data_IF_637920134738
#
_entry.id   IF_637920134738
#
_cell.length_a   1.000
_cell.length_b   1.000
_cell.length_c   1.000
_cell.angle_alpha   90.00
_cell.angle_beta   90.00
_cell.angle_gamma   90.00
#
_symmetry.space_group_name_H-M   'P 1'
#
loop_
_entity.id
_entity.type
_entity.pdbx_description
1 polymer ?
#
# COMPACT_ATOMS: atom_id res chain seq x y z
N UNK A 1 -32.39 -62.88 14.35
CA UNK A 1 -31.76 -62.18 15.76
C UNK A 1 -31.93 -60.66 15.63
N UNK A 2 -32.64 -59.90 15.81
CA UNK A 2 -32.86 -58.84 16.50
C UNK A 2 -31.66 -57.76 16.69
N UNK A 3 -31.81 -56.64 16.13
CA UNK A 3 -32.51 -55.16 16.23
C UNK A 3 -31.73 -54.49 16.88
N UNK A 4 -31.95 -53.16 17.20
CA UNK A 4 -32.01 -52.06 17.93
C UNK A 4 -30.45 -51.75 18.36
N UNK A 5 -30.50 -50.47 18.11
CA UNK A 5 -30.08 -49.00 19.01
C UNK A 5 -30.59 -48.14 19.07
N UNK A 6 -31.86 -47.94 20.42
CA UNK A 6 -32.94 -46.86 20.00
C UNK A 6 -32.23 -45.74 21.03
N UNK A 7 -32.74 -44.55 21.10
CA UNK A 7 -32.85 -43.54 21.65
C UNK A 7 -31.93 -43.35 23.28
N UNK A 8 -31.54 -42.08 23.42
CA UNK A 8 -31.95 -41.26 24.52
C UNK A 8 -31.85 -39.89 24.43
N UNK A 9 -32.82 -39.11 24.57
CA UNK A 9 -32.96 -37.56 24.84
C UNK A 9 -33.23 -37.45 26.27
N UNK A 10 -32.72 -36.54 26.83
CA UNK A 10 -33.38 -35.70 27.50
C UNK A 10 -32.77 -34.42 28.94
N UNK A 11 -32.84 -33.73 28.77
CA UNK A 11 -32.25 -32.35 29.69
C UNK A 11 -32.73 -32.38 30.84
N UNK A 12 -32.08 -31.55 31.74
CA UNK A 12 -32.45 -30.42 32.87
C UNK A 12 -30.85 -30.06 33.64
N UNK A 13 -31.12 -29.00 34.58
CA UNK A 13 -32.39 -28.19 34.70
C UNK A 13 -31.22 -26.23 35.74
N UNK A 14 -31.82 -25.67 35.47
CA UNK A 14 -31.47 -24.45 36.20
C UNK A 14 -30.99 -24.09 37.07
N UNK A 15 -30.38 -23.22 37.35
CA UNK A 15 -29.91 -22.16 38.33
C UNK A 15 -30.38 -20.79 38.16
N UNK A 16 -30.70 -19.80 38.74
CA UNK A 16 -31.28 -18.69 39.04
C UNK A 16 -30.30 -17.34 39.46
N UNK A 17 -29.81 -16.66 39.20
CA UNK A 17 -29.43 -15.32 40.07
C UNK A 17 -29.82 -14.26 39.41
N UNK A 18 -30.03 -13.19 39.84
CA UNK A 18 -31.11 -11.84 40.10
C UNK A 18 -30.62 -11.02 39.06
N UNK A 19 -31.54 -10.51 38.32
CA UNK A 19 -31.48 -8.78 38.11
C UNK A 19 -31.29 -7.81 39.36
N UNK A 20 -30.38 -6.94 39.54
CA UNK A 20 -30.61 -5.51 40.11
C UNK A 20 -29.99 -4.46 39.07
N UNK A 21 -31.44 -3.88 38.77
CA UNK A 21 -31.13 -2.37 38.13
C UNK A 21 -30.99 -1.48 38.89
N UNK A 22 -29.90 -0.75 38.91
CA UNK A 22 -30.19 1.16 39.77
C UNK A 22 -29.43 2.03 38.20
N UNK A 23 -30.56 2.46 37.94
CA UNK A 23 -29.97 3.73 37.12
C UNK A 23 -29.69 5.01 38.34
N UNK A 24 -28.32 5.70 38.00
CA UNK A 24 -28.28 7.21 38.55
C UNK A 24 -27.44 7.52 36.76
N UNK A 25 -28.53 8.58 36.97
CA UNK A 25 -28.26 10.15 36.23
C UNK A 25 -27.48 11.16 36.77
N UNK A 26 -25.95 11.32 36.46
CA UNK A 26 -25.23 12.57 37.29
C UNK A 26 -25.58 13.39 36.63
N UNK A 27 -25.96 14.75 35.94
CA UNK A 27 -26.08 16.15 35.44
C UNK A 27 -25.01 16.99 36.39
N UNK A 28 -24.15 17.19 35.90
CA UNK A 28 -23.04 18.50 36.53
C UNK A 28 -22.69 19.64 35.08
N UNK A 29 -23.13 20.33 35.25
CA UNK A 29 -23.28 22.15 34.86
C UNK A 29 -22.07 22.24 34.61
N UNK A 30 -21.21 22.79 32.77
CA UNK A 30 -20.42 23.63 32.92
C UNK A 30 -21.56 25.50 33.20
N UNK A 31 -20.45 26.62 33.61
CA UNK A 31 -21.17 27.57 33.48
C UNK A 31 -20.71 28.20 31.64
N UNK A 32 -21.40 28.69 31.25
CA UNK A 32 -21.98 29.28 30.52
C UNK A 32 -21.45 30.85 30.22
N UNK A 33 -19.99 31.41 30.20
CA UNK A 33 -19.50 33.04 30.08
C UNK A 33 -19.91 33.65 29.16
N UNK A 34 -20.68 34.56 28.22
CA UNK A 34 -21.81 35.81 28.02
C UNK A 34 -20.20 35.83 26.35
N UNK A 35 -20.85 35.56 25.75
CA UNK A 35 -20.28 36.48 24.14
C UNK A 35 -21.24 37.97 24.43
N UNK A 36 -19.99 38.81 25.02
CA UNK A 36 -20.18 40.25 24.33
C UNK A 36 -19.78 40.83 23.01
N UNK A 37 -20.74 41.34 22.12
CA UNK A 37 -20.42 41.81 21.14
C UNK A 37 -19.57 43.25 21.16
N UNK A 38 -18.88 43.73 20.68
CA UNK A 38 -17.90 44.92 20.14
C UNK A 38 -17.46 45.39 18.76
N UNK A 39 -18.30 46.06 18.12
CA UNK A 39 -17.75 46.26 16.76
C UNK A 39 -16.38 47.39 16.66
N UNK A 40 -15.77 47.55 15.89
CA UNK A 40 -15.19 48.71 14.86
C UNK A 40 -14.15 49.78 15.81
N UNK A 41 -13.08 49.89 15.62
CA UNK A 41 -12.55 51.08 14.89
C UNK A 41 -10.97 50.79 13.96
N UNK A 42 -10.56 51.01 12.49
CA UNK A 42 -9.39 51.23 11.81
C UNK A 42 -8.76 52.46 13.00
N UNK A 43 -7.11 51.83 12.85
CA UNK A 43 -6.33 53.23 12.76
C UNK A 43 -5.02 52.85 12.70
N UNK A 44 -4.44 53.16 11.40
CA UNK A 44 -3.24 53.88 11.27
C UNK A 44 -1.90 52.67 10.58
N UNK A 45 -1.80 52.58 9.98
CA UNK A 45 -0.62 51.99 8.93
C UNK A 45 0.23 54.07 8.60
N UNK A 46 1.40 53.65 8.95
CA UNK A 46 2.70 54.58 8.48
C UNK A 46 3.99 54.62 9.41
N UNK A 47 4.40 54.78 8.45
CA UNK A 47 6.06 55.05 8.75
C UNK A 47 7.07 54.06 9.09
N UNK A 48 8.25 53.55 8.64
CA UNK A 48 9.44 54.13 8.47
C UNK A 48 9.87 53.78 7.41
N UNK A 49 10.59 54.73 6.96
CA UNK A 49 11.64 54.80 5.84
C UNK A 49 12.25 56.86 6.19
N UNK A 50 13.73 56.81 6.00
CA UNK A 50 14.49 57.91 5.89
C UNK A 50 15.36 57.88 6.96
N UNK A 51 16.95 57.36 6.87
CA UNK A 51 17.35 57.95 6.04
C UNK A 51 18.86 57.85 6.08
N UNK A 52 19.87 57.42 5.05
CA UNK A 52 21.22 57.79 4.42
C UNK A 52 22.22 57.28 5.29
N UNK A 53 23.63 56.63 4.40
CA UNK A 53 23.93 56.53 3.33
C UNK A 53 25.58 56.40 3.47
N UNK A 54 25.82 55.50 2.35
CA UNK A 54 27.33 56.27 1.72
C UNK A 54 27.50 55.21 0.53
N UNK A 55 27.43 55.07 -0.80
CA UNK A 55 28.16 54.66 -1.94
C UNK A 55 30.06 55.07 -1.92
N UNK A 56 30.73 54.00 -2.61
CA UNK A 56 31.54 54.04 -2.88
C UNK A 56 31.91 53.57 -4.24
N UNK A 57 32.99 54.26 -5.04
CA UNK A 57 32.86 53.86 -6.38
C UNK A 57 33.92 53.39 -6.63
N UNK A 58 34.49 52.67 -7.80
CA UNK A 58 36.09 51.89 -8.24
C UNK A 58 35.87 50.79 -8.63
N UNK A 59 35.73 50.92 -10.19
CA UNK A 59 36.18 49.34 -10.82
C UNK A 59 35.35 49.33 -12.35
N UNK A 60 35.59 49.80 -13.22
CA UNK A 60 35.83 49.81 -14.54
C UNK A 60 34.18 49.42 -15.31
N UNK A 61 34.39 50.09 -16.47
CA UNK A 61 33.14 49.17 -17.51
C UNK A 61 33.54 48.24 -18.52
N UNK A 62 32.39 47.42 -19.39
CA UNK A 62 32.38 47.12 -20.68
C UNK A 62 31.08 47.06 -21.08
N UNK A 63 30.61 47.97 -22.60
CA UNK A 63 29.57 48.09 -23.01
C UNK A 63 29.38 47.26 -23.99
N UNK A 64 28.87 45.74 -24.28
CA UNK A 64 28.35 45.04 -25.25
C UNK A 64 26.87 45.46 -25.82
N UNK A 65 26.93 45.98 -26.66
CA UNK A 65 25.77 46.12 -27.68
C UNK A 65 25.31 45.22 -28.17
N UNK A 66 24.01 44.47 -27.70
CA UNK A 66 23.37 43.97 -27.84
C UNK A 66 22.69 43.96 -29.33
N UNK A 67 22.18 43.44 -30.62
CA UNK A 67 21.65 43.36 -31.98
C UNK A 67 20.36 43.24 -31.44
N UNK A 68 19.36 43.93 -32.17
CA UNK A 68 18.05 44.06 -31.80
C UNK A 68 17.19 42.54 -32.59
N UNK A 69 17.99 42.05 -33.41
CA UNK A 69 17.29 40.87 -34.47
C UNK A 69 17.30 39.10 -34.22
N UNK A 70 17.35 39.36 -32.38
CA UNK A 70 17.38 37.66 -32.10
C UNK A 70 16.50 37.32 -30.98
N UNK A 71 15.66 37.68 -31.11
CA UNK A 71 13.87 36.62 -29.99
C UNK A 71 13.86 35.20 -31.30
N UNK A 72 13.79 34.27 -30.17
CA UNK A 72 12.55 33.67 -29.19
C UNK A 72 12.82 33.71 -27.99
N UNK A 73 11.18 33.76 -27.62
CA UNK A 73 10.77 33.88 -26.39
C UNK A 73 10.94 32.55 -25.44
N UNK A 74 10.93 32.80 -24.58
CA UNK A 74 10.35 32.45 -23.20
C UNK A 74 11.46 31.95 -22.34
N UNK A 75 11.67 33.00 -21.27
CA UNK A 75 12.28 32.99 -20.15
C UNK A 75 11.52 33.89 -19.07
N UNK A 76 11.18 33.17 -18.08
CA UNK A 76 10.50 33.78 -16.89
C UNK A 76 12.02 34.84 -16.03
N UNK A 77 12.01 35.50 -15.42
CA UNK A 77 12.58 37.04 -14.25
C UNK A 77 13.61 36.11 -13.53
N UNK A 78 13.54 35.05 -13.57
CA UNK A 78 14.31 34.38 -12.42
C UNK A 78 16.04 33.57 -13.13
N UNK A 79 16.08 33.77 -14.37
CA UNK A 79 17.23 33.11 -14.69
C UNK A 79 17.95 32.23 -14.23
N UNK A 80 16.56 30.94 -13.85
CA UNK A 80 17.17 30.06 -13.99
C UNK A 80 17.26 28.51 -15.05
N UNK A 81 17.95 27.79 -15.62
CA UNK A 81 17.44 27.24 -16.18
C UNK A 81 17.08 25.59 -15.95
N UNK A 82 15.56 25.54 -16.61
CA UNK A 82 15.03 24.25 -16.22
C UNK A 82 15.45 22.82 -16.19
N UNK A 83 16.65 22.89 -15.27
CA UNK A 83 17.42 21.38 -15.35
C UNK A 83 15.76 21.01 -13.77
N UNK A 84 14.95 19.94 -14.61
CA UNK A 84 14.08 19.69 -13.75
C UNK A 84 15.04 18.32 -12.98
N UNK A 85 15.15 18.94 -11.72
CA UNK A 85 15.66 17.94 -10.82
C UNK A 85 14.48 17.09 -10.07
N UNK A 86 14.01 15.93 -10.58
CA UNK A 86 12.80 15.05 -10.66
C UNK A 86 12.78 15.17 -8.92
N UNK A 87 11.54 14.95 -8.38
CA UNK A 87 11.71 14.52 -7.25
C UNK A 87 11.56 13.27 -7.27
N UNK A 88 12.67 12.56 -5.48
CA UNK A 88 12.86 11.29 -5.39
C UNK A 88 10.90 11.34 -5.38
N UNK A 89 10.88 9.79 -5.93
CA UNK A 89 9.13 8.91 -6.73
C UNK A 89 8.39 9.00 -5.32
N UNK A 90 7.54 10.29 -4.93
CA UNK A 90 6.97 10.53 -4.43
C UNK A 90 5.68 9.57 -4.51
N UNK A 91 5.26 8.71 -3.86
CA UNK A 91 4.06 8.14 -4.09
C UNK A 91 2.79 8.61 -5.03
N UNK A 92 2.91 8.45 -6.26
CA UNK A 92 1.48 9.12 -6.93
C UNK A 92 0.54 7.98 -6.34
N UNK A 93 -1.33 8.41 -6.01
CA UNK A 93 -2.19 7.38 -5.79
C UNK A 93 -1.91 6.58 -7.25
N UNK A 94 -2.25 5.44 -7.05
CA UNK A 94 -2.29 4.41 -7.91
C UNK A 94 -3.22 4.54 -9.28
N UNK A 95 -3.24 5.44 -10.24
CA UNK A 95 -3.90 5.88 -11.61
C UNK A 95 -4.80 5.02 -11.55
N UNK A 96 -6.07 5.48 -12.39
CA UNK A 96 -7.07 4.65 -13.27
C UNK A 96 -6.42 3.60 -13.82
N UNK A 97 -7.50 2.72 -13.70
CA UNK A 97 -6.27 1.36 -14.19
C UNK A 97 -6.05 1.02 -15.64
N UNK A 98 -4.66 0.68 -16.06
CA UNK A 98 -4.82 0.94 -17.97
C UNK A 98 -5.70 0.03 -18.15
N UNK A 99 -6.03 -0.43 -19.39
CA UNK A 99 -6.44 -1.86 -19.77
C UNK A 99 -5.09 -2.58 -20.33
N UNK A 100 -5.51 -3.87 -20.16
CA UNK A 100 -4.40 -5.04 -21.07
C UNK A 100 -4.82 -4.70 -22.52
N UNK A 101 -3.76 -5.13 -23.46
CA UNK A 101 -3.89 -5.26 -24.66
C UNK A 101 -3.12 -6.44 -25.42
N UNK A 102 -3.98 -7.12 -26.00
CA UNK A 102 -3.95 -8.19 -26.67
C UNK A 102 -3.02 -8.27 -28.27
N UNK A 103 -2.21 -8.97 -28.88
CA UNK A 103 -2.34 -10.03 -28.07
C UNK A 103 -0.30 -10.13 -27.16
N UNK A 104 -0.85 -10.81 -25.87
CA UNK A 104 0.08 -10.38 -24.98
C UNK A 104 1.16 -12.15 -24.33
N UNK A 105 0.32 -12.86 -24.97
CA UNK A 105 0.46 -14.55 -24.56
C UNK A 105 2.15 -14.82 -24.36
N UNK A 106 3.35 -14.26 -24.54
CA UNK A 106 4.46 -14.61 -24.41
C UNK A 106 5.74 -13.39 -23.67
N UNK A 107 6.70 -13.73 -22.90
CA UNK A 107 7.62 -12.62 -22.71
C UNK A 107 7.88 -11.74 -24.19
N UNK A 108 8.21 -12.12 -25.33
CA UNK A 108 8.68 -11.74 -26.28
C UNK A 108 7.46 -10.36 -27.10
N UNK A 109 5.79 -10.96 -26.23
CA UNK A 109 5.08 -9.83 -27.01
C UNK A 109 4.35 -9.27 -25.57
N UNK A 110 4.98 -9.31 -24.45
CA UNK A 110 4.61 -8.75 -23.10
C UNK A 110 4.18 -7.16 -23.38
N UNK A 111 3.02 -6.31 -22.59
CA UNK A 111 2.72 -5.28 -22.72
C UNK A 111 3.62 -4.63 -21.30
N UNK A 112 4.43 -3.43 -22.53
CA UNK A 112 4.87 -2.47 -21.79
C UNK A 112 4.20 -1.71 -20.49
N UNK A 113 4.54 -2.10 -19.20
CA UNK A 113 3.70 -1.07 -18.20
C UNK A 113 4.96 -0.27 -17.52
N UNK A 114 4.65 1.16 -16.90
CA UNK A 114 5.48 2.12 -16.35
C UNK A 114 4.91 1.74 -14.62
N UNK A 115 5.65 1.39 -13.95
CA UNK A 115 5.87 1.13 -12.46
C UNK A 115 5.85 2.57 -12.05
N UNK A 116 5.11 2.95 -10.64
CA UNK A 116 3.94 1.70 -10.44
C UNK A 116 2.86 1.79 -11.41
N UNK A 117 2.14 0.22 -11.25
CA UNK A 117 0.76 0.23 -12.03
C UNK A 117 -0.25 -0.46 -11.57
N UNK A 118 -1.35 -0.15 -12.27
CA UNK A 118 -2.44 -0.99 -11.99
C UNK A 118 -2.91 -1.05 -13.29
N UNK A 119 -2.89 -2.70 -13.63
CA UNK A 119 -3.94 -2.63 -15.07
C UNK A 119 -5.27 -4.17 -14.98
N UNK A 120 -5.84 -3.53 -15.48
CA UNK A 120 -6.72 -4.27 -15.60
C UNK A 120 -7.17 -4.69 -16.74
N UNK A 121 -6.88 -6.45 -16.24
CA UNK A 121 -7.14 -7.16 -17.67
C UNK A 121 -8.12 -8.50 -17.88
N UNK A 122 -8.15 -9.01 -18.56
CA UNK A 122 -8.83 -10.56 -18.39
C UNK A 122 -7.87 -11.37 -19.37
N UNK A 123 -8.12 -12.77 -18.03
CA UNK A 123 -7.57 -14.06 -18.81
C UNK A 123 -9.10 -14.53 -19.32
N UNK A 124 -8.96 -14.54 -20.68
CA UNK A 124 -9.69 -15.05 -21.81
C UNK A 124 -9.69 -14.44 -23.16
N UNK A 125 -9.79 -16.27 -24.01
CA UNK A 125 -10.62 -17.23 -23.39
C UNK A 125 -9.94 -18.10 -22.09
N UNK A 126 -10.39 -19.27 -22.28
CA UNK A 126 -9.86 -20.13 -21.21
C UNK A 126 -8.54 -20.37 -21.87
N UNK A 127 -7.43 -20.50 -20.52
CA UNK A 127 -5.89 -20.74 -20.82
C UNK A 127 -5.08 -19.46 -21.16
N UNK A 128 -6.22 -18.28 -21.56
CA UNK A 128 -5.13 -17.08 -21.47
C UNK A 128 -3.84 -17.10 -20.87
N UNK A 129 -2.94 -16.12 -21.08
CA UNK A 129 -1.70 -16.15 -20.19
C UNK A 129 -1.54 -14.47 -20.77
N UNK A 130 -1.16 -13.56 -19.66
CA UNK A 130 -0.86 -11.96 -19.75
C UNK A 130 0.46 -11.80 -19.50
N UNK A 131 1.33 -11.54 -20.26
CA UNK A 131 2.31 -10.69 -19.90
C UNK A 131 2.89 -9.59 -20.19
N UNK A 132 3.56 -9.25 -19.01
CA UNK A 132 3.70 -7.32 -18.81
C UNK A 132 5.04 -7.64 -18.71
N UNK A 133 5.98 -6.18 -18.98
CA UNK A 133 7.09 -5.93 -18.88
C UNK A 133 7.42 -4.58 -18.29
N UNK A 134 8.24 -4.25 -17.44
CA UNK A 134 8.51 -3.34 -17.22
C UNK A 134 10.05 -3.04 -16.87
N UNK A 135 10.80 -2.12 -16.52
CA UNK A 135 12.45 -1.58 -16.25
C UNK A 135 12.45 -1.72 -14.69
N UNK A 136 13.55 -2.21 -14.19
CA UNK A 136 13.65 -2.14 -13.03
C UNK A 136 15.66 -2.42 -13.01
N UNK A 137 15.94 -1.80 -11.49
CA UNK A 137 17.82 -1.59 -11.19
C UNK A 137 17.98 -2.41 -10.43
N UNK A 138 19.20 -2.82 -10.51
CA UNK A 138 19.92 -4.19 -9.56
C UNK A 138 19.89 -3.88 -7.94
N UNK A 139 19.18 -4.60 -7.00
CA UNK A 139 18.77 -4.17 -6.12
C UNK A 139 17.35 -3.36 -5.77
N UNK A 140 16.71 -3.32 -6.77
CA UNK A 140 15.16 -3.04 -6.44
C UNK A 140 14.39 -4.31 -5.95
N UNK A 141 13.61 -3.93 -4.95
CA UNK A 141 12.00 -4.93 -4.72
C UNK A 141 10.96 -4.91 -5.59
N UNK A 142 10.94 -5.73 -6.00
CA UNK A 142 9.55 -5.88 -6.32
C UNK A 142 8.18 -5.99 -5.48
N UNK A 143 7.20 -5.41 -5.50
CA UNK A 143 5.60 -5.94 -5.00
C UNK A 143 5.00 -5.90 -5.99
N UNK A 144 4.37 -7.20 -6.58
CA UNK A 144 3.11 -6.84 -6.84
C UNK A 144 1.53 -7.85 -6.90
N UNK A 145 0.64 -7.78 -6.85
CA UNK A 145 -0.09 -8.97 -6.48
C UNK A 145 -1.65 -8.55 -7.87
N UNK A 146 -2.63 -9.68 -7.80
CA UNK A 146 -3.35 -9.87 -8.81
C UNK A 146 -4.32 -9.72 -7.11
N UNK A 147 -5.54 -8.92 -7.41
CA UNK A 147 -6.75 -9.08 -7.65
C UNK A 147 -8.12 -9.82 -8.57
N UNK A 148 -8.71 -10.76 -7.54
CA UNK A 148 -9.52 -11.31 -8.40
C UNK A 148 -11.16 -11.14 -8.49
N UNK A 149 -11.41 -10.44 -7.09
CA UNK A 149 -12.61 -11.15 -6.39
C UNK A 149 -13.71 -10.17 -6.93
N UNK A 150 -13.20 -9.46 -7.90
CA UNK A 150 -14.38 -9.23 -8.97
C UNK A 150 -14.53 -9.71 -10.18
N UNK A 151 -13.94 -10.66 -10.44
CA UNK A 151 -13.89 -11.83 -11.37
C UNK A 151 -15.44 -12.15 -11.76
N UNK A 152 -16.23 -11.96 -12.66
CA UNK A 152 -16.99 -12.61 -13.74
C UNK A 152 -16.97 -13.78 -14.47
N UNK A 153 -15.47 -13.94 -14.28
CA UNK A 153 -15.07 -15.21 -14.83
C UNK A 153 -15.51 -16.94 -14.46
N UNK A 154 -14.92 -17.85 -14.19
CA UNK A 154 -15.63 -18.72 -13.76
C UNK A 154 -14.26 -19.42 -12.62
N UNK A 155 -13.56 -18.64 -12.27
CA UNK A 155 -12.51 -18.79 -11.85
C UNK A 155 -11.71 -17.42 -10.58
N UNK A 156 -11.48 -17.20 -9.92
CA UNK A 156 -10.45 -16.88 -8.99
C UNK A 156 -9.42 -16.99 -8.79
N UNK A 157 -8.61 -17.88 -9.51
CA UNK A 157 -7.50 -18.63 -8.67
C UNK A 157 -6.23 -18.07 -9.88
N UNK A 158 -5.79 -17.10 -9.49
CA UNK A 158 -4.72 -16.55 -10.38
C UNK A 158 -3.21 -16.98 -9.81
N UNK A 159 -2.40 -17.62 -10.79
CA UNK A 159 -0.75 -17.45 -10.58
C UNK A 159 -0.13 -16.37 -11.11
N UNK A 160 0.68 -15.71 -10.29
CA UNK A 160 1.92 -15.08 -10.76
C UNK A 160 3.52 -15.21 -10.56
N UNK A 161 3.66 -15.27 -11.85
CA UNK A 161 5.34 -15.04 -11.99
C UNK A 161 6.04 -14.32 -12.16
N UNK A 162 7.16 -13.60 -11.54
CA UNK A 162 8.06 -12.50 -11.76
C UNK A 162 9.46 -13.42 -12.42
N UNK A 163 9.79 -13.11 -13.85
CA UNK A 163 10.38 -13.08 -15.04
C UNK A 163 11.60 -12.70 -15.31
N UNK A 164 12.92 -13.40 -14.35
CA UNK A 164 14.44 -12.06 -14.91
C UNK A 164 14.57 -11.28 -16.49
N UNK A 165 15.28 -10.94 -16.67
CA UNK A 165 15.57 -10.12 -18.22
C UNK A 165 15.94 -10.89 -19.17
N UNK A 166 15.78 -12.28 -18.89
CA UNK A 166 16.29 -12.99 -20.45
C UNK A 166 14.46 -13.57 -20.23
N UNK A 167 13.52 -13.63 -19.81
CA UNK A 167 12.56 -13.38 -20.11
C UNK A 167 11.58 -14.88 -19.88
N UNK A 168 12.48 -15.76 -19.23
CA UNK A 168 12.32 -16.70 -18.88
C UNK A 168 12.77 -17.92 -17.87
N UNK A 169 13.75 -17.34 -17.17
CA UNK A 169 14.17 -17.70 -15.85
C UNK A 169 13.65 -17.54 -14.78
N UNK A 170 13.06 -17.99 -13.82
CA UNK A 170 11.72 -17.38 -12.67
C UNK A 170 12.51 -17.47 -11.75
N UNK A 171 12.14 -15.52 -11.54
CA UNK A 171 13.19 -14.92 -10.39
C UNK A 171 12.09 -15.40 -9.22
N UNK A 172 10.95 -15.24 -9.28
CA UNK A 172 9.71 -15.76 -7.98
C UNK A 172 8.27 -16.07 -8.54
N UNK A 173 7.42 -16.98 -7.89
CA UNK A 173 6.44 -17.84 -8.12
C UNK A 173 5.28 -17.22 -6.99
N UNK A 174 4.52 -17.29 -7.01
CA UNK A 174 3.21 -17.12 -6.15
C UNK A 174 1.55 -18.10 -6.72
N UNK A 175 1.10 -18.65 -6.41
CA UNK A 175 -0.40 -19.46 -6.27
C UNK A 175 -1.61 -18.69 -5.30
N UNK A 176 -1.28 -18.52 -4.64
CA UNK A 176 -2.33 -18.38 -2.76
C UNK A 176 -2.16 -16.92 -1.98
N UNK A 177 -1.02 -16.68 -2.10
CA UNK A 177 -0.52 -15.43 -0.90
C UNK A 177 -1.31 -13.98 -1.17
N UNK A 178 -2.42 -13.76 -1.72
CA UNK A 178 -2.67 -12.39 -2.61
C UNK A 178 -3.95 -12.61 -1.57
N UNK A 179 -4.21 -11.22 -1.66
CA UNK A 179 -6.16 -11.00 -1.09
C UNK A 179 -7.26 -10.51 -1.56
N UNK A 180 -8.18 -10.77 -0.53
CA UNK A 180 -9.52 -10.71 -1.49
C UNK A 180 -10.09 -11.89 -2.49
N UNK A 181 -9.43 -12.85 -2.28
CA UNK A 181 -9.89 -14.19 -2.54
C UNK A 181 -8.77 -14.79 -2.07
N UNK A 182 -9.11 -16.22 -1.96
CA UNK A 182 -7.85 -17.00 -1.13
C UNK A 182 -7.40 -17.62 -1.59
N UNK A 183 -7.39 -17.26 -3.25
CA UNK A 183 -6.24 -18.22 -4.41
C UNK A 183 -6.04 -16.93 -5.69
N UNK A 184 -5.75 -15.64 -4.67
CA UNK A 184 -5.50 -14.81 -5.42
C UNK A 184 -3.54 -14.51 -5.30
N UNK A 185 -3.00 -14.60 -5.82
CA UNK A 185 -1.58 -14.27 -6.09
C UNK A 185 -0.89 -13.15 -5.34
N UNK A 186 0.33 -13.32 -4.88
CA UNK A 186 1.22 -11.84 -4.25
C UNK A 186 2.55 -12.29 -3.92
N UNK A 187 3.50 -11.29 -4.98
CA UNK A 187 4.85 -11.24 -4.90
C UNK A 187 5.33 -10.14 -4.04
N UNK A 188 5.70 -10.37 -2.48
CA UNK A 188 6.06 -9.26 -1.99
C UNK A 188 8.03 -8.73 -1.81
N UNK A 189 8.36 -7.89 -1.86
CA UNK A 189 9.88 -7.78 -1.72
C UNK A 189 10.93 -8.89 -2.95
N UNK A 190 10.52 -9.37 -4.15
CA UNK A 190 11.71 -9.69 -4.98
C UNK A 190 12.64 -9.08 -5.29
N UNK A 191 13.58 -9.61 -5.28
CA UNK A 191 15.66 -8.81 -5.83
C UNK A 191 15.38 -8.82 -6.83
N UNK A 192 15.61 -8.02 -7.48
CA UNK A 192 16.46 -7.78 -8.98
C UNK A 192 17.31 -7.47 -8.91
N UNK A 193 18.13 -9.17 -9.58
CA UNK A 193 19.73 -9.29 -9.59
C UNK A 193 20.25 -8.49 -10.40
N UNK A 194 19.46 -8.12 -11.53
CA UNK A 194 20.37 -6.69 -12.91
C UNK A 194 20.00 -5.80 -13.10
N UNK A 195 20.30 -4.80 -13.60
CA UNK A 195 19.32 -3.91 -14.12
C UNK A 195 19.06 -3.97 -15.34
N UNK A 196 17.71 -3.87 -15.69
CA UNK A 196 17.28 -4.65 -17.13
C UNK A 196 15.84 -4.39 -17.35
N UNK A 197 14.81 -5.49 -18.46
CA UNK A 197 13.52 -5.18 -18.58
C UNK A 197 13.05 -6.76 -17.51
N UNK A 198 11.73 -6.82 -16.52
CA UNK A 198 11.53 -7.68 -15.85
C UNK A 198 10.28 -8.18 -16.86
N UNK A 199 9.92 -8.98 -16.57
CA UNK A 199 8.28 -9.48 -16.71
C UNK A 199 7.63 -10.43 -15.73
N UNK A 200 5.98 -9.74 -15.92
CA UNK A 200 5.34 -10.54 -15.07
C UNK A 200 4.38 -10.98 -15.70
N UNK A 201 3.94 -12.85 -15.69
CA UNK A 201 2.95 -13.74 -16.79
C UNK A 201 1.91 -13.64 -15.23
N UNK A 202 0.98 -13.23 -15.68
CA UNK A 202 -0.06 -13.68 -15.08
C UNK A 202 -1.17 -15.36 -15.83
N UNK A 203 -1.77 -15.96 -15.04
CA UNK A 203 -2.57 -16.63 -15.78
C UNK A 203 -3.46 -17.90 -14.32
N UNK A 204 -4.37 -17.91 -14.93
CA UNK A 204 -5.12 -19.15 -13.69
C UNK A 204 -4.50 -20.21 -13.73
N UNK A 205 -4.55 -20.95 -12.75
CA UNK A 205 -4.11 -21.85 -11.98
C UNK A 205 -4.13 -23.15 -12.69
N UNK A 206 -5.86 -23.29 -12.95
CA UNK A 206 -6.31 -24.27 -14.09
C UNK A 206 -6.25 -24.11 -15.31
N UNK A 207 -4.76 -24.46 -16.12
CA UNK A 207 -4.77 -23.93 -17.32
C UNK A 207 -5.90 -24.82 -18.14
N UNK A 208 -6.07 -23.80 -19.11
CA UNK A 208 -6.84 -24.19 -20.28
C UNK A 208 -8.54 -24.67 -20.01
N UNK A 209 -8.79 -24.44 -18.68
CA UNK A 209 -10.16 -24.69 -17.93
C UNK A 209 -11.10 -23.51 -17.63
N UNK A 210 -10.59 -23.02 -17.19
CA UNK A 210 -10.90 -21.82 -16.63
C UNK A 210 -10.38 -20.10 -17.34
N UNK A 211 -11.21 -19.07 -17.03
CA UNK A 211 -10.84 -18.16 -17.11
C UNK A 211 -11.09 -16.88 -16.14
N UNK A 212 -10.68 -15.63 -15.64
CA UNK A 212 -10.74 -14.82 -14.62
C UNK A 212 -11.20 -13.33 -15.55
N UNK A 213 -12.06 -12.85 -15.14
CA UNK A 213 -13.07 -11.31 -15.90
C UNK A 213 -13.42 -10.55 -15.40
N UNK A 214 -13.11 -9.24 -14.80
CA UNK A 214 -11.72 -9.12 -14.73
C UNK A 214 -10.74 -9.68 -13.60
N UNK A 215 -9.79 -9.41 -13.80
CA UNK A 215 -8.68 -9.16 -12.63
C UNK A 215 -8.38 -7.79 -12.62
N UNK A 216 -7.38 -7.34 -11.62
CA UNK A 216 -5.95 -6.55 -11.24
C UNK A 216 -5.13 -6.66 -11.04
N UNK A 217 -4.13 -6.33 -11.89
CA UNK A 217 -3.00 -6.24 -11.30
C UNK A 217 -2.00 -4.91 -10.95
N UNK A 218 -1.82 -5.34 -9.90
CA UNK A 218 -0.87 -4.07 -8.90
C UNK A 218 0.48 -4.29 -9.12
N UNK A 219 1.71 -3.10 -9.26
CA UNK A 219 2.75 -3.27 -9.74
C UNK A 219 3.32 -2.02 -8.85
N UNK A 220 4.74 -2.40 -7.99
CA UNK A 220 5.63 -1.65 -7.33
C UNK A 220 6.83 -1.95 -7.45
N UNK A 221 7.89 -1.14 -7.95
CA UNK A 221 9.39 -1.07 -7.21
C UNK A 221 9.69 -0.81 -6.27
N UNK A 222 10.64 -0.79 -5.14
CA UNK A 222 11.29 -0.30 -4.24
C UNK A 222 12.61 -0.34 -4.24
N UNK A 223 13.45 1.25 -4.47
CA UNK A 223 14.59 1.31 -4.58
C UNK A 223 14.95 1.56 -3.02
N UNK A 224 14.22 2.45 -2.35
CA UNK A 224 14.50 3.43 -0.81
C UNK A 224 14.68 1.93 0.10
N UNK A 225 15.63 1.89 0.71
CA UNK A 225 16.01 1.36 2.06
C UNK A 225 14.58 1.59 2.72
N UNK A 226 13.90 0.62 3.34
CA UNK A 226 12.94 0.63 4.67
C UNK A 226 12.76 1.67 5.68
N UNK A 227 12.07 2.42 6.11
CA UNK A 227 12.22 3.17 7.58
C UNK A 227 12.35 2.52 8.16
N UNK A 228 13.06 2.50 9.45
CA UNK A 228 12.42 1.04 10.77
C UNK A 228 11.34 1.78 11.20
N UNK A 229 10.65 1.12 11.99
CA UNK A 229 9.60 1.21 12.52
C UNK A 229 10.14 1.89 14.19
N UNK A 230 8.97 2.50 14.83
CA UNK A 230 9.62 3.42 16.19
C UNK A 230 8.39 2.74 17.00
N UNK A 231 9.26 1.65 18.00
CA UNK A 231 8.35 1.08 18.85
C UNK A 231 7.40 1.77 20.05
N UNK A 232 6.49 1.31 20.25
CA UNK A 232 5.66 2.35 21.29
C UNK A 232 4.18 3.13 20.25
N UNK A 233 3.40 1.63 18.94
CA UNK A 233 3.11 2.33 17.92
C UNK A 233 1.74 1.47 18.00
N UNK A 234 1.53 0.93 18.99
CA UNK A 234 0.65 -0.82 19.60
C UNK A 234 -1.10 0.61 19.12
N UNK A 235 -0.83 1.56 19.04
CA UNK A 235 -2.60 2.39 18.81
C UNK A 235 -2.26 2.98 17.68
N UNK A 236 -4.18 3.24 17.36
CA UNK A 236 -3.95 4.69 16.35
C UNK A 236 -2.94 5.87 16.89
N UNK A 237 -3.69 6.08 18.47
CA UNK A 237 -2.89 7.48 18.75
C UNK A 237 -1.40 7.74 18.86
N UNK A 238 -0.76 6.57 19.04
CA UNK A 238 0.57 6.13 18.81
C UNK A 238 1.34 5.88 17.47
N UNK A 239 0.74 6.17 16.55
CA UNK A 239 0.80 5.25 15.09
C UNK A 239 2.22 5.96 15.02
N UNK A 240 3.05 5.44 13.87
CA UNK A 240 4.12 6.12 12.95
C UNK A 240 3.12 6.65 12.39
N UNK A 241 3.99 7.86 11.37
CA UNK A 241 3.82 8.64 10.45
C UNK A 241 4.45 7.57 9.10
N UNK A 242 3.37 6.91 8.22
CA UNK A 242 4.07 6.16 6.91
C UNK A 242 5.25 7.22 6.15
N UNK A 243 5.92 6.96 5.81
CA UNK A 243 7.19 7.68 5.14
C UNK A 243 6.33 8.19 3.84
N UNK A 244 7.02 9.21 3.02
CA UNK A 244 6.53 9.00 1.58
C UNK A 244 7.14 8.71 0.73
N UNK A 245 7.95 7.42 1.15
CA UNK A 245 8.53 6.23 -0.06
C UNK A 245 7.11 4.87 0.06
N UNK A 246 6.60 5.00 0.95
CA UNK A 246 5.70 3.74 2.08
C UNK A 246 6.10 3.01 2.46
N UNK A 247 7.59 2.59 2.42
CA UNK A 247 8.31 2.09 2.51
C UNK A 247 8.38 1.50 4.00
N UNK A 248 8.33 0.82 5.43
CA UNK A 248 9.02 0.40 6.43
C UNK A 248 9.10 -0.78 6.65
N UNK A 249 10.30 -0.76 7.44
CA UNK A 249 10.50 -2.29 8.38
C UNK A 249 9.98 -2.24 9.45
N UNK A 250 9.68 -3.05 10.44
CA UNK A 250 9.49 -3.73 11.74
C UNK A 250 9.95 -4.88 12.45
N UNK A 251 9.86 -5.22 13.63
CA UNK A 251 10.57 -6.18 14.16
C UNK A 251 9.43 -6.38 15.07
N UNK A 252 8.96 -7.89 15.12
CA UNK A 252 8.23 -8.01 16.22
C UNK A 252 8.98 -8.28 17.87
N UNK A 253 9.21 -7.18 18.97
CA UNK A 253 9.55 -7.35 20.11
C UNK A 253 9.12 -6.47 21.44
N UNK A 254 8.85 -7.08 22.28
CA UNK A 254 9.11 -8.23 23.16
C UNK A 254 7.56 -9.46 22.16
N UNK A 255 7.58 -10.27 22.31
CA UNK A 255 6.77 -11.65 21.91
C UNK A 255 5.94 -11.92 23.12
N UNK A 256 5.18 -10.95 23.70
CA UNK A 256 4.13 -10.69 24.48
C UNK A 256 2.75 -10.57 23.60
N UNK A 257 2.10 -11.38 23.81
CA UNK A 257 0.18 -11.45 23.65
C UNK A 257 0.17 -9.87 22.97
N UNK A 258 -0.59 -9.50 21.73
CA UNK A 258 -1.33 -8.65 21.39
C UNK A 258 0.06 -7.68 20.50
N UNK A 259 0.66 -7.67 20.34
CA UNK A 259 1.78 -6.61 19.58
C UNK A 259 1.05 -6.03 18.15
N UNK A 260 0.93 -4.64 17.90
CA UNK A 260 -0.04 -4.17 16.91
C UNK A 260 0.78 -3.26 16.31
N UNK A 261 1.26 -3.00 15.29
CA UNK A 261 2.22 -1.76 14.36
C UNK A 261 1.13 -0.91 13.70
N UNK A 262 1.20 0.30 13.87
CA UNK A 262 0.42 1.17 13.30
C UNK A 262 0.76 2.62 13.01
N UNK A 263 0.65 2.39 11.44
CA UNK A 263 1.06 2.97 10.62
C UNK A 263 0.03 4.17 10.36
N UNK A 264 0.18 5.91 10.27
CA UNK A 264 -1.00 6.36 9.60
C UNK A 264 -0.21 7.74 8.60
N UNK A 265 -1.50 6.87 7.59
CA UNK A 265 -1.28 8.05 6.34
C UNK A 265 -2.22 8.70 5.88
N UNK A 266 -2.39 9.95 5.32
CA UNK A 266 -3.38 10.86 4.65
C UNK A 266 -3.74 10.77 3.50
N UNK A 267 -4.77 10.38 3.19
CA UNK A 267 -5.90 9.97 1.91
C UNK A 267 -6.39 11.06 1.55
N UNK A 268 -6.49 11.41 0.19
CA UNK A 268 -7.65 12.23 -0.78
C UNK A 268 -8.65 10.68 -0.77
N UNK A 269 -9.85 11.63 -1.11
CA UNK A 269 -10.99 11.03 -1.88
C UNK A 269 -10.56 10.66 -3.48
N UNK A 270 -10.50 9.08 -3.63
CA UNK A 270 -10.51 8.22 -4.58
C UNK A 270 -8.81 8.04 -5.42
N UNK A 271 -8.12 8.12 -4.24
CA UNK A 271 -6.89 7.58 -3.95
C UNK A 271 -7.08 6.05 -3.62
N UNK A 272 -6.58 5.27 -4.61
CA UNK A 272 -6.32 3.73 -4.30
C UNK A 272 -4.60 3.57 -3.25
N UNK A 273 -5.16 2.66 -2.33
CA UNK A 273 -3.54 1.99 -1.54
C UNK A 273 -3.68 0.79 -1.98
N UNK A 274 -2.35 0.25 -2.68
CA UNK A 274 -2.05 -0.92 -2.50
C UNK A 274 -0.83 -1.11 -1.42
N UNK A 275 -1.27 -1.77 -0.17
CA UNK A 275 -0.22 -2.27 0.91
C UNK A 275 0.55 -3.42 0.29
N UNK A 276 1.41 -3.88 0.67
CA UNK A 276 2.00 -5.09 0.41
C UNK A 276 2.95 -5.80 2.09
N UNK A 277 3.26 -6.20 2.51
CA UNK A 277 3.66 -7.05 3.79
C UNK A 277 4.42 -8.68 3.35
N UNK A 278 5.79 -8.05 3.00
CA UNK A 278 6.91 -9.61 2.85
C UNK A 278 7.14 -9.89 4.42
N UNK A 279 7.13 -11.29 4.75
CA UNK A 279 6.90 -11.47 5.75
C UNK A 279 8.14 -12.48 6.33
N UNK A 280 9.02 -12.69 4.64
CA UNK A 280 10.48 -12.87 5.01
C UNK A 280 11.39 -12.11 4.47
N UNK A 281 11.33 -10.86 5.07
CA UNK A 281 12.12 -10.59 4.37
C UNK A 281 13.67 -10.31 4.25
N UNK A 282 13.94 -10.94 5.18
CA UNK A 282 15.22 -11.77 4.99
C UNK A 282 15.91 -12.95 3.74
N UNK A 283 14.38 -13.27 3.63
CA UNK A 283 14.93 -14.61 2.42
C UNK A 283 15.53 -15.96 3.08
N UNK A 284 15.17 -15.78 4.37
CA UNK A 284 16.01 -17.36 4.82
C UNK A 284 14.81 -18.14 5.38
N UNK A 285 13.45 -18.14 4.56
CA UNK A 285 12.56 -19.04 4.56
C UNK A 285 12.20 -18.99 6.36
N UNK A 286 12.19 -18.18 7.11
CA UNK A 286 12.05 -18.15 8.78
C UNK A 286 10.72 -17.10 8.66
N UNK A 287 9.57 -17.87 8.35
CA UNK A 287 8.61 -17.40 8.08
C UNK A 287 7.38 -17.23 9.36
N UNK A 288 6.56 -16.48 9.34
CA UNK A 288 5.58 -16.24 10.46
C UNK A 288 4.40 -15.55 9.55
N UNK A 289 2.95 -16.58 10.31
CA UNK A 289 1.44 -15.68 10.00
C UNK A 289 1.03 -14.14 10.66
N UNK A 290 1.45 -13.48 9.70
CA UNK A 290 1.20 -11.88 10.07
C UNK A 290 -0.20 -11.77 9.09
N UNK A 291 -0.52 -10.77 9.67
CA UNK A 291 -1.78 -10.08 9.22
C UNK A 291 -1.60 -8.63 9.17
N UNK A 292 -1.99 -8.36 7.67
CA UNK A 292 -2.66 -6.56 7.32
C UNK A 292 -3.52 -6.24 7.34
N UNK A 293 -3.60 -5.13 7.68
CA UNK A 293 -5.26 -3.98 7.68
C UNK A 293 -5.31 -3.11 7.07
N UNK A 294 -6.08 -2.59 7.08
CA UNK A 294 -6.32 -0.95 6.82
C UNK A 294 -7.75 -0.60 7.88
N UNK A 295 -7.25 0.47 8.21
CA UNK A 295 -7.80 0.87 9.80
C UNK A 295 -8.09 1.81 9.67
N UNK A 296 -9.14 2.27 10.83
CA UNK A 296 -10.47 3.28 10.90
C UNK A 296 -11.08 4.24 9.84
N UNK A 297 -11.81 3.58 9.04
CA UNK A 297 -12.85 4.35 8.12
C UNK A 297 -14.11 4.09 8.47
N UNK A 298 -15.05 4.66 7.25
CA UNK A 298 -16.07 4.49 7.84
C UNK A 298 -16.71 5.94 8.10
N UNK A 299 -18.41 5.60 8.23
CA UNK A 299 -18.88 6.85 8.85
C UNK A 299 -18.70 7.26 10.37
N UNK A 300 -17.98 6.00 11.30
CA UNK A 300 -18.11 6.39 12.29
C UNK A 300 -16.19 6.01 12.72
N UNK A 301 -15.49 5.85 11.38
CA UNK A 301 -14.26 5.79 11.41
C UNK A 301 -13.52 4.47 12.47
N UNK A 302 -14.20 3.57 12.60
CA UNK A 302 -14.45 2.54 13.39
C UNK A 302 -13.76 1.50 12.80
N UNK A 303 -14.22 1.24 11.36
CA UNK A 303 -14.03 0.18 10.60
C UNK A 303 -12.17 -0.41 10.36
N UNK A 304 -12.18 -1.71 10.51
CA UNK A 304 -11.04 -2.06 9.89
C UNK A 304 -11.40 -3.31 8.97
N UNK A 305 -10.06 -3.08 7.77
CA UNK A 305 -10.38 -4.24 6.51
C UNK A 305 -9.28 -5.25 7.13
N UNK A 306 -9.09 -6.37 7.30
CA UNK A 306 -7.62 -7.07 7.54
C UNK A 306 -7.79 -8.44 6.83
N UNK A 307 -6.69 -8.27 6.55
CA UNK A 307 -6.20 -9.65 5.44
C UNK A 307 -5.51 -10.62 6.19
N UNK A 308 -5.64 -11.68 6.46
CA UNK A 308 -4.65 -13.35 6.77
C UNK A 308 -5.26 -14.29 6.05
N UNK A 309 -3.69 -14.41 4.91
CA UNK A 309 -3.68 -15.95 4.50
C UNK A 309 -3.06 -16.75 5.82
N UNK A 310 -3.60 -18.10 5.65
CA UNK A 310 -3.32 -19.10 6.47
C UNK A 310 -1.69 -19.08 6.98
N UNK A 311 -0.78 -19.03 5.68
CA UNK A 311 1.00 -18.70 5.31
C UNK A 311 2.06 -20.17 5.63
N UNK A 312 1.20 -21.22 5.65
CA UNK A 312 1.44 -22.42 6.37
C UNK A 312 1.19 -23.53 6.04
N UNK A 313 0.62 -23.42 4.60
CA UNK A 313 -0.01 -24.79 3.86
C UNK A 313 0.56 -24.65 3.13
N UNK A 314 0.99 -24.01 2.14
CA UNK A 314 1.07 -23.99 0.37
C UNK A 314 2.45 -24.61 -0.05
N UNK A 315 2.02 -24.86 -1.39
CA UNK A 315 3.42 -26.02 -1.99
C UNK A 315 3.90 -25.43 -2.61
N UNK A 316 3.96 -23.89 -2.03
CA UNK A 316 5.36 -22.92 -2.62
C UNK A 316 6.24 -23.44 -2.52
N UNK A 317 7.65 -23.43 -3.46
CA UNK A 317 9.18 -23.81 -3.03
C UNK A 317 9.88 -22.81 -3.88
N UNK A 318 10.17 -22.05 -3.00
CA UNK A 318 10.51 -21.63 -1.83
C UNK A 318 9.23 -21.04 -1.21
N UNK A 319 8.73 -21.21 -0.05
CA UNK A 319 7.88 -20.82 0.68
C UNK A 319 7.64 -19.02 0.84
N UNK A 320 7.08 -18.36 0.22
CA UNK A 320 7.65 -16.63 0.55
C UNK A 320 6.16 -16.25 0.79
N UNK A 321 5.66 -16.22 1.96
CA UNK A 321 4.25 -15.85 2.66
C UNK A 321 4.45 -14.36 2.36
N UNK A 322 3.49 -13.46 2.19
CA UNK A 322 2.56 -12.07 2.14
C UNK A 322 1.74 -12.20 2.33
N UNK A 323 1.29 -10.64 2.48
CA UNK A 323 -0.13 -10.38 2.40
C UNK A 323 -0.05 -8.98 2.09
N UNK A 324 -1.16 -8.58 0.95
CA UNK A 324 -1.77 -7.82 -0.02
C UNK A 324 -3.17 -7.10 -0.40
N UNK A 325 -3.14 -6.09 0.50
CA UNK A 325 -4.50 -5.37 0.33
C UNK A 325 -4.65 -4.37 -0.70
N UNK A 326 -5.86 -3.49 -0.91
CA UNK A 326 -5.99 -2.90 -2.25
C UNK A 326 -7.60 -2.13 -1.36
N UNK A 327 -7.54 -0.76 -1.20
CA UNK A 327 -8.17 -0.33 -0.70
C UNK A 327 -8.75 1.57 -2.06
N UNK A 328 -9.97 1.79 -2.66
CA UNK A 328 -9.92 2.89 -3.06
C UNK A 328 -11.16 3.70 -2.09
N UNK A 329 -10.40 4.82 -1.37
CA UNK A 329 -10.93 6.05 -0.60
C UNK A 329 -11.68 6.48 -0.85
N UNK A 330 -13.23 6.98 0.20
CA UNK A 330 -14.04 7.66 -0.84
C UNK A 330 -14.15 9.05 -0.45
N UNK A 331 -13.65 9.35 1.02
CA UNK A 331 -13.28 10.12 1.61
C UNK A 331 -12.04 10.67 1.69
N UNK A 332 -11.69 12.10 2.00
CA UNK A 332 -10.52 12.29 2.07
C UNK A 332 -10.48 12.39 4.24
N UNK A 333 -8.88 11.62 4.61
CA UNK A 333 -9.28 12.02 6.18
C UNK A 333 -7.54 10.88 6.04
N UNK A 334 -7.67 10.46 7.65
CA UNK A 334 -6.15 10.00 8.20
C UNK A 334 -6.89 8.42 7.93
N UNK A 335 -6.33 7.81 7.44
CA UNK A 335 -6.30 5.95 7.15
C UNK A 335 -5.31 5.61 8.09
N UNK A 336 -5.01 4.61 8.68
CA UNK A 336 -3.92 3.73 9.16
C UNK A 336 -3.74 2.58 8.22
N UNK A 337 -2.66 2.25 8.01
CA UNK A 337 -2.08 0.34 7.86
C UNK A 337 -1.94 -0.24 9.35
N UNK A 338 -2.31 -1.37 9.50
CA UNK A 338 -1.71 -1.91 11.02
C UNK A 338 -1.21 -3.19 10.29
N UNK A 339 -0.58 -4.17 11.11
CA UNK A 339 0.22 -5.12 10.92
C UNK A 339 0.15 -5.55 12.89
N UNK A 340 -0.63 -7.07 12.70
CA UNK A 340 -0.30 -7.59 13.73
C UNK A 340 -0.20 -9.49 13.66
N UNK A 341 -0.74 -10.41 14.45
CA UNK A 341 -0.50 -11.67 14.49
C UNK A 341 -1.72 -12.36 14.75
N UNK A 342 -2.15 -13.07 13.86
CA UNK A 342 -3.41 -14.12 14.42
C UNK A 342 -3.37 -14.85 15.03
N UNK A 343 -1.69 -15.69 15.67
CA UNK A 343 -1.61 -15.81 17.12
C UNK A 343 -0.53 -15.11 17.69
N UNK A 344 -1.08 -15.52 19.08
CA UNK A 344 -0.06 -14.93 20.10
C UNK A 344 1.50 -15.84 20.30
N UNK A 345 2.14 -15.31 19.22
CA UNK A 345 3.43 -16.15 18.34
C UNK A 345 5.04 -15.79 19.73
N UNK A 346 5.26 -16.80 20.00
CA UNK A 346 6.33 -16.89 20.93
C UNK A 346 7.54 -16.17 19.91
N UNK A 347 8.61 -15.26 20.93
CA UNK A 347 9.53 -14.99 20.09
C UNK A 347 9.82 -14.30 18.97
N UNK A 348 9.87 -12.88 17.81
CA UNK A 348 10.85 -12.39 17.55
C UNK A 348 10.55 -12.41 15.63
N UNK A 349 11.10 -11.24 15.51
CA UNK A 349 11.93 -10.99 13.82
C UNK A 349 11.39 -9.59 12.68
N UNK A 350 11.89 -9.69 11.60
CA UNK A 350 11.37 -8.27 11.44
C UNK A 350 10.39 -8.27 10.14
N UNK A 351 9.90 -7.36 9.54
CA UNK A 351 8.89 -7.14 8.64
C UNK A 351 9.00 -6.29 7.88
N UNK A 352 8.58 -6.26 6.32
CA UNK A 352 8.58 -5.21 5.06
C UNK A 352 7.13 -4.73 4.91
N UNK A 353 6.71 -3.18 4.93
CA UNK A 353 5.57 -3.29 4.38
C UNK A 353 6.04 -1.90 3.29
N UNK A 354 5.02 -1.94 2.26
CA UNK A 354 5.25 -0.88 1.32
C UNK A 354 3.91 -0.64 0.44
#
# INVERSE_FOLDING_TARGET
MKELIDRISHPKPWMIVLFCFVTIFALLAFPLQSMRTGAQTDKELSSQFQKGGKIDTGGSVDVISIDPSLVPTDLDHRGLSKTEMTPAAADQPLATPSLDVEPNGTSATASPIAVPARVRGNLFPNGDIDFYSFSATAGDRVYAAVMTSASAGSSTDSQLTLLNSDGTTVNEFDDDNGSFSSTSSSIAGAIIPSTGTYFLKVNDFTAGTSSERYYELYVKTQSAAPTPEVEGNDTPATANVLPASGHVSGARNPAAATEQDWYSMTLNAGDTVYLSMDLDPEDDLVVWNGRLGMALFGDAANQILVVDDAGAAEGANPLRPSEALFMTVKTAGTYYAFVDSATAATGGRRRRIT
#
